data_IF_583529325185
#
_entry.id   IF_583529325185
#
_cell.length_a   1.000
_cell.length_b   1.000
_cell.length_c   1.000
_cell.angle_alpha   90.00
_cell.angle_beta   90.00
_cell.angle_gamma   90.00
#
_symmetry.space_group_name_H-M   'P 1'
#
loop_
_entity.id
_entity.type
_entity.pdbx_description
1 polymer ?
#
# COMPACT_ATOMS: atom_id res chain seq x y z
N UNK A 1 5.25 3.97 -16.09
CA UNK A 1 4.58 3.37 -17.14
C UNK A 1 5.57 3.18 -18.16
N UNK A 2 6.47 3.92 -18.36
CA UNK A 2 7.46 3.52 -19.68
C UNK A 2 8.32 2.43 -19.38
N UNK A 3 8.45 2.32 -17.82
CA UNK A 3 9.27 0.91 -17.57
C UNK A 3 8.28 -0.55 -17.35
N UNK A 4 7.16 -0.22 -17.05
CA UNK A 4 6.33 -1.18 -17.42
C UNK A 4 6.19 -1.88 -19.34
N UNK A 5 6.10 -0.90 -19.83
CA UNK A 5 6.07 -1.04 -21.35
C UNK A 5 7.16 -1.49 -21.79
N UNK A 6 7.86 -1.07 -21.37
CA UNK A 6 9.69 -1.85 -21.41
C UNK A 6 9.87 -3.26 -21.27
N UNK A 7 9.30 -3.29 -19.93
CA UNK A 7 9.18 -4.66 -19.30
C UNK A 7 8.76 -5.58 -19.80
N UNK A 8 7.35 -5.28 -20.33
CA UNK A 8 6.39 -6.35 -21.41
C UNK A 8 6.85 -6.57 -22.35
N UNK A 9 7.47 -5.80 -22.80
CA UNK A 9 8.59 -6.31 -24.13
C UNK A 9 9.46 -6.85 -24.10
N UNK A 10 10.75 -6.68 -23.49
CA UNK A 10 11.83 -7.65 -22.77
C UNK A 10 11.68 -8.40 -21.60
N UNK A 11 10.36 -8.95 -21.31
CA UNK A 11 10.17 -10.05 -20.33
C UNK A 11 10.56 -11.32 -20.53
N UNK A 12 10.94 -11.45 -22.34
CA UNK A 12 11.08 -12.83 -21.74
C UNK A 12 12.93 -12.92 -21.71
N UNK A 13 13.84 -11.81 -21.84
CA UNK A 13 15.46 -11.70 -21.22
C UNK A 13 15.30 -11.56 -20.15
N UNK A 14 14.51 -11.34 -19.38
CA UNK A 14 14.67 -10.70 -17.72
C UNK A 14 14.19 -11.89 -16.86
N UNK A 15 15.15 -12.61 -16.39
CA UNK A 15 15.20 -13.31 -15.32
C UNK A 15 14.22 -12.78 -14.08
N UNK A 16 13.57 -13.74 -13.41
CA UNK A 16 11.98 -13.36 -12.65
C UNK A 16 10.87 -12.53 -13.05
N UNK A 17 11.27 -12.72 -14.51
CA UNK A 17 10.13 -11.24 -14.94
C UNK A 17 8.53 -11.18 -14.57
N UNK A 18 8.34 -11.99 -14.64
CA UNK A 18 6.79 -12.47 -13.73
C UNK A 18 6.81 -11.15 -12.48
N UNK A 19 8.02 -11.44 -11.21
CA UNK A 19 7.59 -10.93 -10.21
C UNK A 19 7.98 -9.44 -10.38
N UNK A 20 8.70 -9.16 -11.31
CA UNK A 20 9.60 -7.78 -11.84
C UNK A 20 7.82 -7.02 -12.03
N UNK A 21 7.26 -7.49 -13.13
CA UNK A 21 6.53 -6.89 -14.05
C UNK A 21 5.33 -6.22 -12.91
N UNK A 22 5.11 -7.22 -12.11
CA UNK A 22 4.12 -7.46 -10.82
C UNK A 22 4.83 -6.49 -9.93
N UNK A 23 5.96 -5.99 -9.75
CA UNK A 23 6.71 -5.28 -8.51
C UNK A 23 6.38 -3.74 -8.95
N UNK A 24 6.85 -3.63 -10.29
CA UNK A 24 6.80 -2.14 -11.02
C UNK A 24 5.24 -1.98 -11.71
N UNK A 25 4.81 -2.80 -11.69
CA UNK A 25 3.26 -1.99 -11.61
C UNK A 25 2.24 -1.67 -10.47
N UNK A 26 2.89 -2.66 -9.18
CA UNK A 26 1.90 -2.70 -7.69
C UNK A 26 2.74 -1.24 -6.94
N UNK A 27 3.80 -1.18 -7.50
CA UNK A 27 4.88 -0.24 -6.56
C UNK A 27 4.52 1.36 -7.17
N UNK A 28 5.06 0.75 -8.93
CA UNK A 28 4.82 1.87 -9.72
C UNK A 28 3.94 2.68 -9.82
N UNK A 29 2.66 1.68 -10.08
CA UNK A 29 1.35 2.69 -10.86
C UNK A 29 0.30 2.53 -9.33
N UNK A 30 0.12 1.52 -8.95
CA UNK A 30 -0.80 0.97 -7.62
C UNK A 30 -0.15 1.93 -6.79
N UNK A 31 0.52 1.93 -5.82
CA UNK A 31 1.14 2.49 -4.83
C UNK A 31 1.07 3.95 -5.01
N UNK A 32 1.97 4.68 -6.06
CA UNK A 32 2.17 5.84 -5.90
C UNK A 32 0.59 6.55 -6.65
N UNK A 33 -0.49 5.70 -7.05
CA UNK A 33 -1.82 6.67 -7.43
C UNK A 33 -2.50 6.15 -5.92
N UNK A 34 -2.29 5.35 -4.71
CA UNK A 34 -2.90 5.21 -4.00
C UNK A 34 -2.49 6.68 -2.74
N UNK A 35 -1.05 6.79 -2.73
CA UNK A 35 -0.70 7.74 -2.29
C UNK A 35 -1.19 9.50 -2.73
N UNK A 36 -0.94 9.39 -3.75
CA UNK A 36 -1.78 10.29 -4.26
C UNK A 36 -2.92 10.69 -4.07
N UNK A 37 -3.94 10.03 -4.82
CA UNK A 37 -5.03 9.62 -4.59
C UNK A 37 -5.85 9.65 -2.96
N UNK A 38 -5.07 8.50 -2.15
CA UNK A 38 -5.24 9.13 -1.30
C UNK A 38 -4.89 10.00 0.15
N UNK A 39 -3.76 10.84 -0.21
CA UNK A 39 -3.74 12.13 0.34
C UNK A 39 -4.67 13.15 -0.42
N UNK A 40 -5.41 13.30 -1.65
CA UNK A 40 -6.25 14.04 -2.53
C UNK A 40 -7.38 14.03 -1.44
N UNK A 41 -8.18 12.78 -1.26
CA UNK A 41 -9.24 12.28 -0.20
C UNK A 41 -9.26 12.76 0.64
N UNK A 42 -7.99 12.51 1.62
CA UNK A 42 -7.78 12.65 3.16
C UNK A 42 -7.84 14.33 3.12
N UNK A 43 -7.50 15.04 2.38
CA UNK A 43 -7.49 16.86 2.46
C UNK A 43 -8.95 17.46 2.14
N UNK A 44 -9.69 16.80 0.97
CA UNK A 44 -10.83 16.83 1.14
C UNK A 44 -12.34 16.53 1.39
N UNK A 45 -11.70 15.38 2.44
CA UNK A 45 -13.00 14.86 3.28
C UNK A 45 -12.70 15.59 4.71
N UNK A 46 -11.39 16.20 4.96
CA UNK A 46 -11.65 16.49 6.08
C UNK A 46 -11.46 18.24 5.82
N UNK A 47 -11.80 18.86 5.09
CA UNK A 47 -11.63 19.95 4.50
C UNK A 47 -10.82 21.17 5.05
N UNK A 48 -9.56 20.59 4.98
CA UNK A 48 -8.50 21.00 4.80
C UNK A 48 -7.38 21.64 3.39
N UNK A 49 -6.61 22.55 3.49
CA UNK A 49 -6.14 23.16 2.70
C UNK A 49 -4.74 23.29 2.77
N UNK A 50 -3.94 22.54 2.74
CA UNK A 50 -2.43 22.42 3.49
C UNK A 50 -1.83 23.61 2.14
N UNK A 51 -0.92 24.52 2.64
CA UNK A 51 0.25 24.95 2.44
C UNK A 51 1.07 24.65 1.57
N UNK A 52 1.52 25.28 0.66
CA UNK A 52 2.33 24.63 -0.50
C UNK A 52 3.76 23.73 -0.24
N UNK A 53 4.16 24.19 0.66
CA UNK A 53 5.44 23.43 1.17
C UNK A 53 5.09 22.03 1.33
N UNK A 54 3.48 21.84 2.14
CA UNK A 54 2.88 20.37 2.04
C UNK A 54 3.11 19.68 0.64
N UNK A 55 3.33 20.57 -0.48
CA UNK A 55 2.93 19.73 -1.42
C UNK A 55 4.73 19.41 -2.01
N UNK A 56 5.17 20.39 -1.62
CA UNK A 56 6.70 20.03 -1.96
C UNK A 56 7.27 18.60 -1.31
N UNK A 57 6.55 18.31 0.20
CA UNK A 57 6.94 17.39 0.52
C UNK A 57 6.56 15.97 0.10
N UNK A 58 5.13 16.31 -0.25
CA UNK A 58 4.34 15.09 -0.71
C UNK A 58 5.04 14.87 -2.33
N UNK A 59 5.72 15.59 -3.02
CA UNK A 59 6.33 15.18 -4.29
C UNK A 59 7.84 14.48 -3.61
N UNK A 60 8.51 15.20 -2.59
CA UNK A 60 9.58 14.53 -2.41
C UNK A 60 9.69 13.15 -1.85
N UNK A 61 8.82 12.90 -1.36
CA UNK A 61 8.14 11.39 -0.82
C UNK A 61 7.65 10.96 -2.06
N UNK A 62 7.08 10.87 -3.08
CA UNK A 62 6.72 10.09 -3.98
C UNK A 62 8.50 10.30 -4.47
N UNK A 63 9.04 10.93 -5.39
CA UNK A 63 10.62 11.49 -5.73
C UNK A 63 11.19 9.70 -4.39
N UNK A 64 11.50 9.83 -3.72
CA UNK A 64 12.06 9.01 -2.78
C UNK A 64 11.48 7.67 -2.65
N UNK A 65 10.34 7.50 -3.02
CA UNK A 65 9.88 6.17 -2.92
C UNK A 65 10.12 5.25 -4.21
N UNK A 66 9.84 6.28 -5.38
CA UNK A 66 10.04 5.54 -6.85
C UNK A 66 11.78 5.52 -6.94
N UNK A 67 12.78 6.20 -6.33
CA UNK A 67 14.01 5.68 -6.14
C UNK A 67 13.96 4.88 -5.33
N UNK A 68 13.16 4.32 -4.16
CA UNK A 68 13.75 2.56 -3.76
C UNK A 68 13.32 1.65 -4.77
N UNK A 69 12.08 1.84 -5.59
CA UNK A 69 11.48 0.68 -6.27
C UNK A 69 12.57 0.47 -7.64
N UNK A 70 13.16 1.51 -8.04
CA UNK A 70 14.21 0.99 -8.94
C UNK A 70 15.16 0.47 -8.60
N UNK A 71 15.52 1.19 -7.29
CA UNK A 71 16.52 -0.06 -6.59
C UNK A 71 16.45 -1.55 -6.19
N UNK A 72 15.19 -1.69 -5.56
CA UNK A 72 14.22 -3.02 -5.51
C UNK A 72 14.50 -3.35 -6.86
N UNK A 73 13.99 -3.26 -8.13
CA UNK A 73 13.77 -3.93 -9.24
C UNK A 73 15.13 -4.11 -9.65
N UNK A 74 15.89 -3.18 -9.66
CA UNK A 74 17.43 -3.26 -10.41
C UNK A 74 17.83 -4.78 -9.49
N UNK A 75 17.87 -4.38 -8.23
CA UNK A 75 18.11 -5.83 -7.48
C UNK A 75 17.76 -7.14 -7.76
N UNK A 76 16.45 -7.04 -7.70
CA UNK A 76 15.52 -8.62 -8.12
C UNK A 76 16.12 -9.07 -9.73
N UNK A 77 16.49 -8.18 -10.67
CA UNK A 77 16.67 -8.37 -11.99
C UNK A 77 18.66 -9.14 -11.45
N UNK A 78 18.97 -8.06 -11.46
CA UNK A 78 20.43 -7.82 -11.22
C UNK A 78 21.01 -9.81 -9.77
N UNK A 79 19.95 -9.59 -9.65
CA UNK A 79 19.52 -10.74 -7.84
C UNK A 79 20.74 -10.46 -6.68
N UNK A 80 20.71 -8.81 -6.51
CA UNK A 80 21.47 -8.15 -5.21
C UNK A 80 20.91 -8.17 -4.34
N UNK A 81 21.44 -8.75 -3.21
CA UNK A 81 20.15 -8.75 -2.04
C UNK A 81 20.61 -7.86 -1.05
N UNK A 82 21.68 -6.78 -1.59
CA UNK A 82 21.73 -5.82 -0.84
C UNK A 82 21.04 -4.42 -1.46
N UNK A 83 20.87 -4.70 -2.79
CA UNK A 83 19.78 -3.45 -3.04
C UNK A 83 18.54 -3.65 -2.97
N UNK A 84 17.61 -5.31 -3.24
CA UNK A 84 16.86 -5.88 -3.09
C UNK A 84 16.49 -5.24 -1.19
N UNK A 85 17.42 -5.17 -0.32
CA UNK A 85 16.97 -4.69 1.14
C UNK A 85 16.63 -3.38 1.27
N UNK A 86 17.59 -2.55 0.21
CA UNK A 86 17.94 -1.34 0.49
C UNK A 86 16.61 -0.76 -0.10
N UNK A 87 16.30 -1.45 -1.08
CA UNK A 87 14.97 -0.93 -1.86
C UNK A 87 13.74 -0.75 -1.16
N UNK A 88 13.22 -2.17 -0.55
CA UNK A 88 12.54 -2.47 -0.15
C UNK A 88 12.37 -1.62 1.48
N UNK A 89 13.76 -1.12 2.27
CA UNK A 89 13.37 0.04 3.24
C UNK A 89 13.72 1.21 2.46
N UNK A 90 13.46 1.43 2.03
CA UNK A 90 13.26 2.95 1.27
C UNK A 90 11.76 2.76 0.86
N UNK A 91 11.23 2.32 0.07
CA UNK A 91 9.57 1.81 -0.17
C UNK A 91 9.09 1.92 0.94
N UNK A 92 9.06 1.01 2.43
CA UNK A 92 8.25 0.97 3.27
C UNK A 92 8.81 1.99 4.21
N UNK A 93 9.73 2.59 3.99
CA UNK A 93 10.33 4.00 4.92
C UNK A 93 9.60 5.14 4.51
N UNK A 94 9.53 5.01 2.77
CA UNK A 94 8.58 6.54 2.06
C UNK A 94 7.07 6.02 2.64
N UNK A 95 6.60 4.79 2.70
CA UNK A 95 5.12 5.08 2.90
C UNK A 95 5.04 5.11 4.48
N UNK A 96 5.43 4.31 5.29
CA UNK A 96 5.54 4.82 6.87
C UNK A 96 5.56 6.37 6.95
N UNK A 97 6.66 7.04 6.24
CA UNK A 97 6.08 8.52 6.81
C UNK A 97 5.02 9.37 5.83
N UNK A 98 4.21 8.55 4.81
CA UNK A 98 3.45 8.52 4.53
C UNK A 98 2.16 8.38 5.81
N UNK A 99 2.07 7.00 6.27
CA UNK A 99 1.33 6.83 7.00
C UNK A 99 1.30 8.14 8.42
N UNK A 100 2.78 8.63 8.63
CA UNK A 100 2.58 9.33 10.06
C UNK A 100 2.36 10.81 9.57
N UNK A 101 2.10 11.13 8.34
CA UNK A 101 1.75 12.89 7.48
C UNK A 101 0.14 12.16 7.92
N UNK A 102 -0.06 11.37 7.40
CA UNK A 102 -1.82 11.03 7.30
C UNK A 102 -2.58 11.40 8.81
N UNK A 103 -2.01 10.48 9.65
CA UNK A 103 -2.02 10.57 11.08
C UNK A 103 -1.94 11.81 11.89
N UNK A 104 -1.01 12.57 11.77
CA UNK A 104 -0.82 13.84 12.40
C UNK A 104 -2.06 14.23 11.79
N UNK A 105 -2.27 14.71 10.04
CA UNK A 105 -3.35 15.30 9.72
C UNK A 105 -4.85 15.45 10.19
N UNK A 106 -5.13 13.71 10.23
CA UNK A 106 -6.75 13.25 10.62
C UNK A 106 -6.89 13.51 12.29
N UNK A 107 -5.38 13.85 13.26
CA UNK A 107 -5.27 14.84 14.42
C UNK A 107 -5.63 15.76 14.43
N UNK A 108 -5.36 16.36 13.47
CA UNK A 108 -5.27 18.32 13.83
C UNK A 108 -6.70 18.39 12.96
N UNK A 109 -7.44 17.79 12.13
CA UNK A 109 -8.47 18.29 11.66
C UNK A 109 -9.68 18.14 12.90
N UNK A 110 -10.49 19.08 12.69
CA UNK A 110 -11.79 18.94 13.33
C UNK A 110 -12.69 17.61 13.19
N UNK A 111 -13.63 17.44 14.33
CA UNK A 111 -14.52 16.71 13.82
C UNK A 111 -15.15 16.74 12.56
N UNK A 112 -15.25 15.79 11.54
CA UNK A 112 -16.40 15.37 10.22
C UNK A 112 -16.43 14.26 10.44
N UNK A 113 -18.27 13.99 10.08
CA UNK A 113 -18.80 12.79 9.41
C UNK A 113 -17.55 12.14 9.37
N UNK A 114 -16.91 12.06 8.24
CA UNK A 114 -16.34 11.36 7.23
C UNK A 114 -14.61 10.81 8.06
N UNK A 115 -14.43 11.57 8.95
CA UNK A 115 -12.77 11.68 9.64
C UNK A 115 -12.91 10.04 10.12
N UNK A 116 -13.62 9.35 10.47
CA UNK A 116 -13.15 7.83 11.25
C UNK A 116 -13.53 6.53 9.94
N UNK A 117 -13.98 7.08 8.91
CA UNK A 117 -13.79 6.53 7.24
C UNK A 117 -12.22 7.14 6.78
N UNK A 118 -11.67 8.04 6.88
CA UNK A 118 -10.09 8.36 6.45
C UNK A 118 -9.25 7.62 7.11
N UNK A 119 -9.57 7.66 8.50
CA UNK A 119 -8.51 6.81 9.17
C UNK A 119 -7.97 5.46 8.44
N UNK A 120 -9.20 4.69 7.84
CA UNK A 120 -8.63 3.33 6.96
C UNK A 120 -7.61 3.77 6.13
N UNK A 121 -7.82 4.63 5.24
CA UNK A 121 -6.33 4.66 4.66
C UNK A 121 -4.71 5.03 5.50
N UNK A 122 -4.92 5.12 6.09
CA UNK A 122 -3.87 5.28 7.51
C UNK A 122 -3.70 3.84 7.34
N UNK A 123 -4.67 3.05 8.04
CA UNK A 123 -4.87 1.70 8.40
C UNK A 123 -4.16 1.04 7.52
N UNK A 124 -4.82 0.99 6.00
CA UNK A 124 -4.54 0.36 5.18
C UNK A 124 -3.08 0.63 4.84
N UNK A 125 -2.11 1.30 4.75
CA UNK A 125 -1.16 2.12 4.54
C UNK A 125 -0.21 1.34 5.34
N UNK A 126 0.02 1.21 6.52
CA UNK A 126 0.25 0.80 7.10
C UNK A 126 0.69 -0.92 7.09
N UNK A 127 0.41 -1.58 6.47
CA UNK A 127 0.25 -3.05 6.08
C UNK A 127 1.47 -2.81 5.19
N UNK A 128 1.48 -1.90 4.20
CA UNK A 128 2.73 -2.02 3.21
C UNK A 128 4.33 -2.06 3.65
N UNK A 129 4.56 -1.80 4.56
CA UNK A 129 6.17 -1.70 5.45
C UNK A 129 6.27 -3.17 6.27
N UNK A 130 5.28 -4.02 6.52
CA UNK A 130 5.06 -5.38 6.66
C UNK A 130 5.21 -6.26 5.42
N UNK A 131 4.73 -6.12 4.54
CA UNK A 131 4.85 -6.74 3.63
C UNK A 131 6.43 -6.54 2.62
N UNK A 132 6.41 -5.38 2.59
CA UNK A 132 7.89 -4.74 2.20
C UNK A 132 8.94 -5.71 3.06
N UNK A 133 8.99 -5.69 4.28
CA UNK A 133 9.69 -6.95 5.13
C UNK A 133 9.69 -8.13 4.52
N UNK A 134 8.74 -8.29 4.72
CA UNK A 134 8.78 -10.14 3.69
C UNK A 134 9.08 -10.16 2.74
N UNK A 135 8.47 -9.23 1.51
CA UNK A 135 9.88 -9.35 0.62
C UNK A 135 10.09 -9.27 0.55
N UNK A 136 11.41 -8.26 1.54
CA UNK A 136 13.39 -8.11 1.50
C UNK A 136 13.47 -9.87 1.71
N UNK A 137 13.17 -10.13 2.67
CA UNK A 137 13.60 -11.55 3.27
C UNK A 137 13.55 -12.27 2.60
N UNK A 138 12.31 -12.65 1.76
CA UNK A 138 12.72 -13.72 1.04
C UNK A 138 13.42 -13.11 -0.63
N UNK A 139 13.24 -12.34 -0.65
CA UNK A 139 14.55 -12.01 -1.96
C UNK A 139 16.14 -11.73 -1.53
N UNK A 140 16.51 -11.89 -0.31
CA UNK A 140 17.77 -12.45 0.27
C UNK A 140 18.11 -14.03 0.32
N UNK A 141 16.67 -14.03 0.43
CA UNK A 141 16.69 -16.07 0.08
C UNK A 141 16.07 -16.94 1.33
N UNK A 142 15.32 -17.44 1.16
CA UNK A 142 14.73 -18.98 2.70
C UNK A 142 14.54 -19.78 2.32
N UNK A 143 14.51 -20.70 2.95
CA UNK A 143 14.43 -22.06 2.61
C UNK A 143 12.57 -22.05 2.09
N UNK A 144 12.27 -23.48 1.17
CA UNK A 144 11.12 -23.46 0.44
C UNK A 144 9.46 -23.34 1.42
N UNK A 145 9.89 -23.93 2.58
CA UNK A 145 8.54 -23.68 3.53
C UNK A 145 8.20 -22.44 4.36
N UNK A 146 9.60 -21.40 4.61
CA UNK A 146 9.16 -19.89 4.71
C UNK A 146 8.67 -19.05 3.52
N UNK A 147 9.59 -19.78 2.38
CA UNK A 147 9.26 -18.87 0.47
C UNK A 147 7.51 -19.19 0.96
N UNK A 148 6.90 -19.97 1.26
CA UNK A 148 5.76 -20.49 0.59
C UNK A 148 4.77 -19.59 1.63
N UNK A 149 5.13 -19.57 3.73
CA UNK A 149 4.29 -19.12 4.48
C UNK A 149 4.60 -17.23 4.07
N UNK A 150 5.71 -16.67 3.78
CA UNK A 150 5.97 -15.07 3.81
C UNK A 150 5.49 -14.86 2.44
N UNK A 151 5.46 -15.40 1.29
CA UNK A 151 4.60 -15.38 -0.01
C UNK A 151 3.40 -15.10 0.73
N UNK A 152 2.85 -16.05 1.26
CA UNK A 152 1.30 -15.76 1.26
C UNK A 152 0.81 -14.54 2.43
N UNK A 153 1.83 -14.12 3.51
CA UNK A 153 2.10 -13.07 4.08
C UNK A 153 1.93 -11.64 3.85
N UNK A 154 2.59 -11.50 2.58
CA UNK A 154 3.21 -10.69 1.74
C UNK A 154 1.98 -10.21 1.03
N UNK A 155 1.28 -11.22 0.32
CA UNK A 155 0.25 -11.05 -0.59
C UNK A 155 -0.93 -10.76 0.53
N UNK A 156 -1.36 -11.33 1.66
CA UNK A 156 -2.27 -10.81 2.36
C UNK A 156 -2.25 -9.16 3.39
N UNK A 157 -1.58 -8.84 3.20
CA UNK A 157 -0.86 -7.69 3.94
C UNK A 157 -0.99 -6.45 2.80
N UNK A 158 -0.52 -6.65 1.54
CA UNK A 158 -0.26 -6.09 0.26
C UNK A 158 -1.22 -5.49 -0.54
N UNK A 159 -1.99 -6.96 -0.98
CA UNK A 159 -3.35 -6.79 -1.88
C UNK A 159 -4.31 -6.54 -0.93
N UNK A 160 -4.72 -7.85 -0.09
CA UNK A 160 -5.61 -7.45 0.67
C UNK A 160 -6.05 -6.26 1.51
N UNK A 161 -4.59 -6.13 2.47
CA UNK A 161 -4.55 -4.87 3.43
C UNK A 161 -4.60 -3.38 2.58
N UNK A 162 -3.04 -3.51 2.20
CA UNK A 162 -2.78 -2.40 1.29
C UNK A 162 -3.68 -1.88 0.54
N UNK A 163 -4.43 -2.64 -0.66
CA UNK A 163 -4.39 -2.33 -1.99
C UNK A 163 -6.03 -2.52 -1.61
N UNK A 164 -6.79 -3.58 -0.77
CA UNK A 164 -8.30 -3.95 -0.58
C UNK A 164 -8.82 -2.65 0.33
N UNK A 165 -7.75 -2.67 1.55
CA UNK A 165 -8.84 -1.71 2.01
C UNK A 165 -9.04 -0.15 1.85
N UNK A 166 -7.41 0.13 0.99
CA UNK A 166 -7.68 1.62 0.58
C UNK A 166 -8.97 1.77 -0.75
N UNK A 167 -9.23 0.86 -1.42
CA UNK A 167 -10.27 0.43 -2.69
C UNK A 167 -11.62 0.79 -1.67
N UNK A 168 -11.67 -0.47 -0.58
CA UNK A 168 -12.73 -0.48 -0.55
C UNK A 168 -13.22 1.26 0.68
N UNK A 169 -12.43 1.80 1.28
CA UNK A 169 -12.12 2.93 1.83
C UNK A 169 -12.67 3.83 0.85
N UNK A 170 -12.39 3.67 -0.18
CA UNK A 170 -12.84 4.69 -1.67
C UNK A 170 -13.94 4.59 -1.87
N UNK A 171 -14.12 3.04 -2.18
CA UNK A 171 -15.54 3.03 -2.44
C UNK A 171 -16.83 3.15 -1.36
N UNK A 172 -16.95 3.02 -0.09
CA UNK A 172 -18.12 3.04 0.69
C UNK A 172 -18.00 4.45 1.02
N UNK A 173 -16.67 5.40 1.19
CA UNK A 173 -17.51 6.86 0.72
C UNK A 173 -17.96 7.94 -0.22
N UNK A 174 -17.09 7.17 -1.69
CA UNK A 174 -17.71 8.13 -2.58
C UNK A 174 -18.97 6.88 -3.49
N UNK A 175 -19.84 5.73 -3.02
CA UNK A 175 -20.20 5.57 -3.71
C UNK A 175 -22.16 6.00 -3.57
N UNK A 176 -21.87 6.80 -3.12
CA UNK A 176 -23.59 7.38 -3.19
C UNK A 176 -23.39 8.39 -4.09
N UNK A 177 -22.06 9.03 -4.30
CA UNK A 177 -21.83 10.30 -4.97
C UNK A 177 -22.12 9.83 -6.65
N UNK A 178 -21.37 8.62 -6.71
CA UNK A 178 -21.08 7.89 -7.46
C UNK A 178 -22.28 7.46 -8.27
N UNK A 179 -23.39 6.89 -7.47
CA UNK A 179 -24.46 6.14 -8.03
C UNK A 179 -25.24 7.30 -8.39
N UNK A 180 -25.34 8.21 -7.76
CA UNK A 180 -26.15 9.58 -7.29
C UNK A 180 -27.57 9.37 -6.57
N UNK A 181 -27.00 8.69 -5.76
CA UNK A 181 -28.73 8.20 -4.59
C UNK A 181 -28.08 8.88 -2.84
N UNK A 182 -29.42 8.83 -2.26
CA UNK A 182 -29.08 9.30 -1.23
C UNK A 182 -28.61 8.40 -0.22
N UNK A 183 -27.53 9.20 0.66
CA UNK A 183 -26.80 8.11 1.26
C UNK A 183 -28.27 7.75 2.51
N UNK A 184 -27.93 6.32 2.90
CA UNK A 184 -29.20 5.75 3.59
C UNK A 184 -28.21 6.02 5.09
N UNK A 185 -29.29 5.87 6.00
CA UNK A 185 -29.01 5.83 7.43
C UNK A 185 -28.31 4.50 8.07
N UNK A 186 -27.32 5.07 8.80
CA UNK A 186 -26.40 3.79 9.46
C UNK A 186 -25.54 3.59 8.22
N UNK A 187 -25.69 4.05 7.32
CA UNK A 187 -24.32 3.76 6.16
C UNK A 187 -22.91 3.75 6.79
N UNK A 188 -22.49 4.94 6.73
CA UNK A 188 -21.22 5.53 7.50
C UNK A 188 -20.88 4.07 8.75
N UNK A 189 -21.87 3.63 9.88
CA UNK A 189 -21.39 2.91 10.93
C UNK A 189 -21.60 1.49 10.29
N UNK A 190 -22.12 1.09 9.14
CA UNK A 190 -21.50 -0.02 8.15
C UNK A 190 -20.51 -0.01 7.39
N UNK A 191 -20.33 1.02 7.49
CA UNK A 191 -18.79 0.93 6.26
C UNK A 191 -17.72 0.88 7.28
N UNK A 192 -17.48 1.84 8.80
CA UNK A 192 -16.91 1.50 9.79
C UNK A 192 -16.65 0.32 9.83
N UNK A 193 -17.48 -0.42 10.27
CA UNK A 193 -17.42 -1.75 10.77
C UNK A 193 -17.14 -2.96 9.96
N UNK A 194 -17.75 -2.85 8.30
CA UNK A 194 -17.04 -3.52 7.33
C UNK A 194 -15.48 -3.44 7.16
N UNK A 195 -14.61 -2.32 7.24
CA UNK A 195 -13.26 -1.97 7.33
C UNK A 195 -12.63 -2.26 8.22
N UNK A 196 -13.35 -2.02 9.71
CA UNK A 196 -12.79 -2.29 10.77
C UNK A 196 -12.72 -4.51 10.66
N UNK A 197 -13.59 -5.50 10.35
CA UNK A 197 -13.46 -6.72 10.10
C UNK A 197 -12.61 -6.95 8.77
N UNK A 198 -12.35 -6.18 7.80
CA UNK A 198 -11.72 -6.64 6.97
C UNK A 198 -9.91 -6.59 7.43
N UNK A 199 -9.93 -5.35 8.15
CA UNK A 199 -8.62 -4.86 8.80
C UNK A 199 -8.05 -6.21 9.95
N UNK A 200 -9.17 -6.84 10.89
CA UNK A 200 -9.11 -7.51 11.49
C UNK A 200 -8.55 -8.82 10.60
N UNK A 201 -9.35 -9.30 9.80
CA UNK A 201 -9.59 -10.30 8.63
C UNK A 201 -8.04 -10.59 8.15
N UNK A 202 -7.44 -9.16 7.56
CA UNK A 202 -6.19 -9.86 7.28
C UNK A 202 -5.03 -9.50 8.28
N UNK A 203 -5.09 -9.11 9.23
CA UNK A 203 -4.16 -9.36 10.52
C UNK A 203 -4.05 -10.71 10.56
N UNK A 204 -5.29 -11.82 10.91
CA UNK A 204 -5.78 -12.83 11.25
C UNK A 204 -5.34 -13.71 10.16
N UNK A 205 -5.25 -13.55 8.92
CA UNK A 205 -5.16 -14.14 7.62
C UNK A 205 -3.22 -14.49 7.48
N UNK A 206 -2.98 -12.81 7.46
CA UNK A 206 -1.16 -13.09 8.32
C UNK A 206 -0.76 -13.80 9.03
N UNK A 207 -1.60 -13.61 10.19
CA UNK A 207 -0.51 -14.29 11.20
C UNK A 207 -0.99 -15.93 11.16
N UNK A 208 -2.08 -16.04 10.66
CA UNK A 208 -2.07 -17.89 10.00
C UNK A 208 -1.49 -18.20 9.26
N UNK A 209 -0.66 -17.28 8.40
CA UNK A 209 0.21 -17.65 7.25
C UNK A 209 1.40 -17.95 7.67
N UNK A 210 2.12 -17.47 8.79
CA UNK A 210 3.17 -17.75 9.42
C UNK A 210 2.94 -18.55 10.65
N UNK A 211 1.97 -19.03 11.01
CA UNK A 211 1.69 -20.06 12.20
C UNK A 211 1.34 -21.66 11.09
N UNK A 212 1.00 -21.34 9.84
CA UNK A 212 0.92 -22.91 9.56
C UNK A 212 1.94 -23.96 9.30
N UNK A 213 1.46 -24.92 10.07
CA UNK A 213 2.48 -26.18 10.09
C UNK A 213 2.53 -26.64 8.94
N UNK A 214 3.61 -26.90 8.31
CA UNK A 214 3.90 -28.18 7.07
C UNK A 214 3.32 -29.33 7.20
N UNK A 215 2.35 -29.73 6.24
CA UNK A 215 1.65 -31.56 6.53
C UNK A 215 2.66 -31.57 5.32
#
# INVERSE_FOLDING_TARGET
MIALVVLGVVHRWVPASTWTIIHVFTLGLLTNSILVWGQHFTETLLHQRPAEESRAVQVRRIMVLNAGIVALVAGMIGAWPIAIVAGATVVGGAVAWYVVDLVRQIRAAAPTRFRPIVRYYAVAAAFLPAGAVAGAVMGVGVDEEWGVRLRAFHLAVNVLGFVGITVLTTLVTFWATVLRTPMARGQDTAAIRSLAVMAAAVVAAAGASLAGRSR
#
